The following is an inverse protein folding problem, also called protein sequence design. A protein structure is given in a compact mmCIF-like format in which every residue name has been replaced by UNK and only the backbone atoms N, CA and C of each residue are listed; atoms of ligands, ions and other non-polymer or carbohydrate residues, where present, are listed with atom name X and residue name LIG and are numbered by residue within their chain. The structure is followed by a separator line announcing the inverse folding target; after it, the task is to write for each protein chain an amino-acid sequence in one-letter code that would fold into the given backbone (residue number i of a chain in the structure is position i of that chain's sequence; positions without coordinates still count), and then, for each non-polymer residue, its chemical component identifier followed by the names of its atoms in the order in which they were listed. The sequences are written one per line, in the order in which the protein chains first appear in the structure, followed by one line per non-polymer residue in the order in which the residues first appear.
data_IF_695779135645
#
_entry.id   IF_695779135645
#
_cell.length_a   1.000
_cell.length_b   1.000
_cell.length_c   1.000
_cell.angle_alpha   90.00
_cell.angle_beta   90.00
_cell.angle_gamma   90.00
#
_symmetry.space_group_name_H-M   'P 1'
#
loop_
_entity.id
_entity.type
_entity.pdbx_description
1 polymer ?
#
# COMPACT_ATOMS: atom_id res chain seq x y z
N UNK A 1 5.15 -19.50 13.00
CA UNK A 1 6.00 -18.63 13.26
C UNK A 1 5.20 -17.18 12.29
N UNK A 2 4.08 -16.60 13.57
CA UNK A 2 3.67 -15.26 12.29
C UNK A 2 4.74 -14.41 12.47
N UNK A 3 4.74 -14.39 11.04
CA UNK A 3 5.45 -13.45 9.88
C UNK A 3 5.24 -12.01 10.16
N UNK A 4 5.74 -10.73 11.14
CA UNK A 4 4.96 -10.27 11.11
C UNK A 4 4.79 -8.92 10.03
N UNK A 5 3.34 -9.39 9.55
CA UNK A 5 3.23 -8.63 7.85
C UNK A 5 3.00 -7.17 8.47
N UNK A 6 2.32 -6.84 9.57
CA UNK A 6 2.41 -5.46 9.79
C UNK A 6 3.68 -4.85 9.92
N UNK A 7 4.64 -5.56 10.73
CA UNK A 7 5.78 -4.98 10.77
C UNK A 7 6.72 -4.72 9.58
N UNK A 8 6.58 -5.49 8.57
CA UNK A 8 6.78 -4.88 6.83
C UNK A 8 6.28 -3.69 6.52
N UNK A 9 5.25 -3.53 6.23
CA UNK A 9 4.31 -2.30 6.18
C UNK A 9 4.92 -1.23 6.69
N UNK A 10 4.96 -1.26 8.17
CA UNK A 10 5.62 -0.50 9.10
C UNK A 10 6.78 -0.09 8.63
N UNK A 11 7.54 -0.99 8.15
CA UNK A 11 9.04 -0.89 7.92
C UNK A 11 9.55 -0.09 6.71
N UNK A 12 8.78 -0.46 5.79
CA UNK A 12 8.87 0.10 4.71
C UNK A 12 8.32 1.58 4.82
N UNK A 13 7.18 1.95 5.22
CA UNK A 13 6.70 3.00 5.57
C UNK A 13 7.55 4.17 6.17
N UNK A 14 8.16 3.58 7.64
CA UNK A 14 9.26 4.39 8.29
C UNK A 14 10.32 4.27 7.82
N UNK A 15 11.31 3.57 7.08
CA UNK A 15 12.40 3.42 6.41
C UNK A 15 12.40 4.45 5.15
N UNK A 16 11.22 5.17 4.74
CA UNK A 16 10.68 6.19 3.36
C UNK A 16 10.88 7.36 4.49
N UNK A 17 10.30 7.46 5.67
CA UNK A 17 10.07 8.16 6.63
C UNK A 17 11.82 9.13 6.75
N UNK A 18 12.64 8.05 7.03
CA UNK A 18 13.83 8.39 7.62
C UNK A 18 15.01 8.67 6.48
N UNK A 19 14.85 8.13 5.69
CA UNK A 19 15.73 8.35 4.16
C UNK A 19 14.96 9.69 3.55
N UNK A 20 14.38 10.05 3.59
CA UNK A 20 14.47 11.16 2.53
C UNK A 20 14.54 12.70 3.40
N UNK A 21 14.63 13.00 4.87
CA UNK A 21 15.14 14.17 5.81
C UNK A 21 13.77 15.17 5.81
N UNK A 22 12.83 14.37 5.75
CA UNK A 22 11.59 15.54 6.01
C UNK A 22 10.52 13.96 6.65
N UNK A 23 10.37 14.53 7.96
CA UNK A 23 9.40 13.71 8.70
C UNK A 23 8.03 13.93 8.87
N UNK A 24 7.48 14.61 7.78
CA UNK A 24 6.14 15.03 7.79
C UNK A 24 5.77 15.73 6.29
N UNK A 25 4.17 15.31 5.92
CA UNK A 25 3.26 15.98 4.20
C UNK A 25 3.61 14.75 3.77
N UNK A 26 3.74 13.39 4.13
CA UNK A 26 3.71 12.28 2.98
C UNK A 26 1.81 11.94 3.02
N UNK A 27 1.63 11.83 1.70
CA UNK A 27 0.23 10.86 2.05
C UNK A 27 0.77 9.55 0.43
N UNK A 28 0.92 8.32 1.95
CA UNK A 28 1.12 6.94 1.26
C UNK A 28 -0.11 6.34 0.80
N UNK A 29 -0.37 6.44 -0.67
CA UNK A 29 -1.56 5.65 -1.37
C UNK A 29 -1.13 4.05 -0.96
N UNK A 30 -2.26 3.61 -0.18
CA UNK A 30 -2.13 2.13 -0.20
C UNK A 30 -2.23 1.27 -1.04
N UNK A 31 -1.95 0.49 -2.01
CA UNK A 31 -1.67 -0.33 -3.45
C UNK A 31 -2.36 -1.55 -3.15
N UNK A 32 -3.09 -2.62 -3.58
CA UNK A 32 -3.55 -4.02 -3.14
C UNK A 32 -3.67 -4.37 -1.73
N UNK A 33 -4.05 -3.33 -0.73
CA UNK A 33 -4.68 -3.30 0.50
C UNK A 33 -6.11 -3.47 1.10
N UNK A 34 -6.74 -3.60 -0.12
CA UNK A 34 -8.45 -3.47 0.33
C UNK A 34 -9.00 -4.74 0.89
N UNK A 35 -8.31 -5.35 0.25
CA UNK A 35 -8.96 -7.01 1.12
C UNK A 35 -8.47 -7.61 2.70
N UNK A 36 -7.21 -6.14 3.38
CA UNK A 36 -6.86 -6.54 4.32
C UNK A 36 -6.34 -5.22 5.44
N UNK A 37 -6.70 -4.22 5.22
CA UNK A 37 -6.62 -2.97 5.63
C UNK A 37 -7.36 -3.17 6.51
N UNK A 38 -8.45 -3.37 7.23
CA UNK A 38 -9.44 -3.63 8.77
C UNK A 38 -8.80 -4.76 9.49
N UNK A 39 -7.57 -5.48 9.24
CA UNK A 39 -6.79 -6.13 9.91
C UNK A 39 -5.08 -5.96 9.69
N UNK A 40 -4.98 -4.75 10.17
CA UNK A 40 -3.49 -4.46 9.95
C UNK A 40 -3.33 -2.60 10.93
N UNK A 41 -2.50 -2.58 11.64
CA UNK A 41 -1.71 -1.23 11.68
C UNK A 41 -1.30 -0.42 10.94
N UNK A 42 -1.47 0.52 10.70
CA UNK A 42 0.02 1.31 10.00
C UNK A 42 0.31 2.61 10.72
N UNK A 43 1.44 3.05 11.13
CA UNK A 43 1.78 3.84 11.84
C UNK A 43 1.92 5.02 11.58
N UNK A 44 1.09 5.58 10.41
CA UNK A 44 0.08 7.07 9.63
C UNK A 44 -1.06 7.22 10.24
N UNK A 45 -1.60 8.25 10.27
CA UNK A 45 -2.71 8.54 10.31
C UNK A 45 -3.93 8.67 9.17
N UNK A 46 -4.99 8.04 8.96
CA UNK A 46 -5.91 7.44 8.27
C UNK A 46 -6.02 9.30 7.19
N UNK A 47 -6.39 9.30 6.16
CA UNK A 47 -6.71 10.66 5.68
C UNK A 47 -7.77 11.17 5.93
N UNK A 48 -7.88 12.62 6.39
CA UNK A 48 -8.89 13.23 6.62
C UNK A 48 -8.71 14.62 6.12
N UNK A 49 -9.42 14.75 4.83
CA UNK A 49 -9.15 16.45 4.42
C UNK A 49 -9.33 17.63 5.13
N UNK A 50 -10.24 17.09 6.19
CA UNK A 50 -10.54 18.50 7.45
C UNK A 50 -9.18 19.13 8.41
N UNK A 51 -7.72 18.16 8.02
CA UNK A 51 -6.72 17.85 9.18
C UNK A 51 -5.48 18.15 8.13
N UNK A 52 -5.58 18.48 6.77
CA UNK A 52 -4.50 18.71 5.73
C UNK A 52 -3.66 19.64 6.37
N UNK A 53 -3.98 21.08 7.23
CA UNK A 53 -3.17 22.16 7.67
C UNK A 53 -1.93 21.64 8.53
N UNK A 54 -2.64 20.79 9.46
CA UNK A 54 -1.77 20.24 10.25
C UNK A 54 -0.39 19.60 9.94
N UNK A 55 0.03 19.04 9.03
CA UNK A 55 1.60 18.59 8.76
C UNK A 55 1.87 17.35 9.09
N UNK A 56 1.06 16.32 8.92
CA UNK A 56 1.46 15.23 9.47
C UNK A 56 1.36 14.23 8.33
N UNK A 57 1.75 12.84 8.41
CA UNK A 57 1.86 11.87 7.35
C UNK A 57 0.15 10.75 7.41
N UNK A 58 0.16 10.80 6.53
CA UNK A 58 -2.03 10.40 5.78
C UNK A 58 -1.09 9.42 5.35
N UNK A 59 -2.23 7.80 5.28
CA UNK A 59 -2.49 7.30 4.78
C UNK A 59 -3.85 7.23 4.08
N UNK A 60 -4.43 6.75 3.01
CA UNK A 60 -5.60 6.35 2.25
C UNK A 60 -5.46 4.94 1.26
N UNK A 61 -6.33 4.20 1.12
CA UNK A 61 -6.68 3.23 -0.26
C UNK A 61 -6.57 3.88 -1.54
N UNK A 62 -5.95 2.89 -2.31
CA UNK A 62 -5.63 3.47 -3.65
C UNK A 62 -7.15 3.74 -4.08
N UNK A 63 -8.14 2.53 -3.84
CA UNK A 63 -9.67 2.94 -4.15
C UNK A 63 -10.27 3.84 -3.46
N UNK A 64 -9.59 4.58 -2.28
CA UNK A 64 -10.27 5.75 -1.95
C UNK A 64 -9.88 6.90 -2.60
N UNK A 65 -8.43 6.53 -3.41
CA UNK A 65 -7.46 7.76 -3.72
C UNK A 65 -8.27 8.21 -5.14
N UNK A 66 -9.02 7.03 -5.70
CA UNK A 66 -9.32 7.03 -6.66
C UNK A 66 -10.71 8.27 -6.55
N UNK A 67 -10.83 8.71 -6.02
CA UNK A 67 -12.45 9.12 -5.38
C UNK A 67 -12.27 10.76 -4.74
N UNK A 68 -10.83 11.04 -4.75
CA UNK A 68 -10.68 12.47 -4.47
C UNK A 68 -11.53 13.30 -5.27
N UNK A 69 -11.82 14.37 -4.81
CA UNK A 69 -12.20 15.31 -5.62
C UNK A 69 -11.21 16.09 -5.88
N UNK A 70 -11.31 17.16 -6.96
CA UNK A 70 -10.32 17.74 -7.83
C UNK A 70 -9.91 18.78 -6.82
N UNK A 71 -10.74 19.29 -5.55
CA UNK A 71 -10.60 20.18 -4.49
C UNK A 71 -9.86 19.55 -3.62
N UNK A 72 -9.66 18.45 -3.16
CA UNK A 72 -9.11 17.90 -2.13
C UNK A 72 -7.27 17.31 -2.66
N UNK A 73 -7.60 17.56 -4.03
CA UNK A 73 -6.17 16.95 -4.71
C UNK A 73 -5.37 18.28 -4.98
N UNK A 74 -5.99 19.60 -5.00
CA UNK A 74 -5.31 20.38 -5.04
C UNK A 74 -4.74 21.31 -3.69
N UNK A 75 -6.32 21.06 -2.43
CA UNK A 75 -5.30 21.26 -1.00
C UNK A 75 -3.96 20.53 -1.14
N UNK A 76 -4.24 19.51 -1.65
CA UNK A 76 -2.52 18.34 -1.12
C UNK A 76 -1.49 19.04 -1.70
N UNK A 77 -1.59 19.21 -2.80
CA UNK A 77 -0.94 20.36 -3.77
C UNK A 77 0.11 21.90 -2.87
N UNK A 78 -1.28 22.59 -2.48
CA UNK A 78 -0.99 23.97 -2.00
C UNK A 78 -0.29 23.26 -0.53
N UNK A 79 -0.68 22.51 -0.02
CA UNK A 79 0.20 22.07 1.49
C UNK A 79 1.54 21.21 1.29
N UNK A 80 2.01 21.30 -0.03
CA UNK A 80 3.16 20.30 -0.55
C UNK A 80 3.19 18.98 0.12
N UNK A 81 1.75 18.01 0.22
CA UNK A 81 2.35 16.92 0.10
C UNK A 81 2.86 16.66 -0.67
N UNK A 82 3.70 14.75 -0.32
CA UNK A 82 4.66 14.49 -1.07
C UNK A 82 3.70 13.37 -1.74
N UNK A 83 3.41 12.65 -2.16
CA UNK A 83 1.98 11.62 -2.73
C UNK A 83 2.87 10.33 -3.04
N UNK A 84 2.96 9.48 -2.07
CA UNK A 84 4.11 7.62 -2.69
C UNK A 84 3.44 6.91 -2.45
N UNK A 85 3.12 5.69 -3.37
CA UNK A 85 2.16 4.99 -3.65
C UNK A 85 3.05 3.58 -3.01
N UNK A 86 2.44 2.81 -1.71
CA UNK A 86 3.07 1.83 -1.25
C UNK A 86 2.25 0.28 -1.93
N UNK A 87 2.91 0.19 -2.72
CA UNK A 87 2.70 -1.58 -3.56
C UNK A 87 2.91 -2.70 -2.99
N UNK A 88 1.47 -3.04 -2.80
CA UNK A 88 1.41 -4.67 -2.18
C UNK A 88 0.68 -5.83 -3.39
N UNK A 89 2.12 -6.05 -3.21
CA UNK A 89 2.07 -7.66 -4.69
C UNK A 89 2.50 -8.79 -4.34
N UNK A 90 1.74 -9.68 -3.67
CA UNK A 90 2.61 -10.86 -3.50
C UNK A 90 2.60 -11.84 -4.65
N UNK A 91 1.40 -11.48 -6.02
CA UNK A 91 1.16 -12.39 -7.29
C UNK A 91 1.63 -11.66 -7.80
N UNK A 92 2.67 -12.10 -8.87
CA UNK A 92 3.22 -11.53 -10.20
C UNK A 92 2.35 -11.11 -10.68
N UNK A 93 2.15 -9.41 -11.30
CA UNK A 93 1.25 -8.76 -12.15
C UNK A 93 -0.40 -9.00 -11.45
N UNK A 94 -0.30 -9.10 -10.39
CA UNK A 94 -2.14 -9.81 -9.90
C UNK A 94 -2.04 -8.98 -8.58
N UNK A 95 -3.12 -8.02 -8.37
CA UNK A 95 -3.49 -7.72 -6.79
C UNK A 95 -4.72 -8.42 -6.67
N UNK A 96 -4.99 -8.30 -4.95
CA UNK A 96 -6.10 -9.26 -4.44
C UNK A 96 -6.96 -7.91 -3.51
N UNK A 97 -8.07 -7.73 -4.52
CA UNK A 97 -8.65 -6.60 -4.04
C UNK A 97 -9.81 -7.17 -3.20
N UNK A 98 -10.50 -6.05 -2.38
CA UNK A 98 -11.61 -6.62 -2.09
C UNK A 98 -13.00 -5.47 -2.74
N UNK A 99 -13.94 -6.28 -3.39
CA UNK A 99 -15.37 -5.25 -4.16
C UNK A 99 -16.32 -6.26 -3.54
N UNK A 100 -17.34 -5.78 -3.40
CA UNK A 100 -18.79 -6.14 -2.81
C UNK A 100 -18.68 -7.26 -1.65
N UNK A 101 -17.97 -7.43 -0.50
CA UNK A 101 -17.26 -8.95 0.43
C UNK A 101 -16.77 -10.14 -0.17
N UNK A 102 -16.30 -9.65 -1.85
CA UNK A 102 -15.47 -10.54 -2.55
C UNK A 102 -14.19 -10.12 -2.73
N UNK A 103 -13.56 -11.25 -2.66
CA UNK A 103 -11.90 -10.96 -2.92
C UNK A 103 -11.86 -11.07 -4.86
N UNK A 104 -11.67 -10.27 -5.47
CA UNK A 104 -11.14 -10.21 -6.66
C UNK A 104 -9.81 -10.24 -6.90
N UNK A 105 -9.35 -10.73 -8.29
CA UNK A 105 -8.00 -10.72 -8.52
C UNK A 105 -8.00 -9.15 -9.60
N UNK A 106 -7.17 -8.48 -9.40
CA UNK A 106 -7.03 -7.58 -11.09
C UNK A 106 -5.62 -7.64 -11.30
N UNK A 107 -5.21 -7.29 -12.77
CA UNK A 107 -4.20 -7.17 -13.25
C UNK A 107 -3.68 -5.72 -13.49
N UNK A 108 -4.25 -4.72 -13.17
CA UNK A 108 -3.72 -3.14 -13.35
C UNK A 108 -5.06 -2.23 -12.37
N UNK A 109 -5.00 -1.50 -11.88
CA UNK A 109 -5.42 -0.27 -11.48
C UNK A 109 -5.36 1.21 -12.29
N UNK A 110 -6.47 1.50 -12.47
CA UNK A 110 -6.59 2.87 -12.99
C UNK A 110 -5.40 3.87 -12.40
N UNK A 111 -4.78 4.80 -13.47
CA UNK A 111 -4.23 5.79 -12.97
C UNK A 111 -4.55 6.43 -12.19
N UNK A 112 -3.31 6.89 -11.14
CA UNK A 112 -3.78 7.95 -10.09
C UNK A 112 -2.71 9.24 -10.95
N UNK A 113 -3.57 9.94 -11.33
CA UNK A 113 -2.87 11.22 -12.12
C UNK A 113 -2.58 12.34 -10.82
N UNK A 114 -2.69 12.54 -10.33
CA UNK A 114 -1.93 13.10 -9.03
C UNK A 114 -0.84 12.77 -8.11
N UNK A 115 -0.37 11.29 -8.03
CA UNK A 115 0.76 10.67 -7.77
C UNK A 115 1.37 10.25 -9.06
N UNK A 116 2.94 10.47 -8.60
CA UNK A 116 4.18 10.00 -9.73
C UNK A 116 4.09 8.56 -9.73
N UNK A 117 3.95 7.63 -10.88
CA UNK A 117 4.36 5.89 -10.99
C UNK A 117 5.77 6.12 -10.15
N UNK A 118 6.53 6.77 -10.52
CA UNK A 118 7.84 6.18 -9.86
C UNK A 118 8.27 6.23 -8.92
N UNK A 119 7.01 7.24 -8.21
CA UNK A 119 7.06 7.50 -6.37
C UNK A 119 6.20 5.96 -6.03
N UNK A 120 6.80 4.79 -6.32
CA UNK A 120 6.45 3.63 -5.58
C UNK A 120 7.24 2.83 -4.61
N UNK A 121 6.93 2.42 -3.42
CA UNK A 121 7.36 1.77 -2.37
C UNK A 121 7.02 0.13 -2.25
N UNK A 122 7.55 -0.86 -3.25
CA UNK A 122 7.28 -2.46 -3.07
C UNK A 122 7.58 -2.69 -1.74
N UNK A 123 6.49 -3.59 -1.46
CA UNK A 123 6.59 -4.38 0.08
C UNK A 123 7.28 -5.75 -0.36
N UNK A 124 7.20 -6.12 -0.92
CA UNK A 124 7.87 -7.52 -1.36
C UNK A 124 8.82 -7.59 -2.18
N UNK A 125 9.83 -7.96 -2.36
CA UNK A 125 11.04 -8.32 -3.37
C UNK A 125 10.73 -8.59 -4.97
N UNK A 126 10.99 -7.36 -5.56
CA UNK A 126 10.37 -7.25 -7.13
C UNK A 126 11.20 -8.41 -7.63
N UNK A 127 12.11 -8.79 -7.49
CA UNK A 127 12.50 -10.80 -8.27
C UNK A 127 11.57 -11.50 -7.73
N UNK A 128 11.37 -11.80 -6.56
CA UNK A 128 10.22 -12.98 -6.02
C UNK A 128 9.65 -12.85 -4.34
N UNK A 129 8.56 -12.33 -5.29
CA UNK A 129 7.81 -11.96 -3.53
C UNK A 129 7.66 -12.69 -2.39
N UNK A 130 7.90 -14.12 -2.46
CA UNK A 130 7.65 -14.74 -1.64
C UNK A 130 9.17 -15.08 -0.69
N UNK A 131 10.30 -14.44 -1.43
CA UNK A 131 11.61 -14.41 -0.46
C UNK A 131 11.34 -14.36 0.94
N UNK A 132 11.95 -15.43 1.90
CA UNK A 132 11.71 -14.57 2.86
C UNK A 132 10.18 -15.08 3.83
N UNK A 133 9.64 -15.69 3.34
CA UNK A 133 8.01 -15.99 3.54
C UNK A 133 7.64 -17.48 3.59
N UNK A 134 8.44 -18.01 2.34
CA UNK A 134 8.21 -19.25 2.25
C UNK A 134 9.69 -20.03 2.04
N UNK A 135 9.69 -21.72 2.50
CA UNK A 135 10.73 -22.24 2.46
C UNK A 135 11.68 -22.71 0.77
N UNK A 136 10.90 -22.74 -0.05
CA UNK A 136 11.20 -22.43 -1.25
C UNK A 136 10.34 -21.70 -2.45
N UNK A 137 11.00 -20.59 -2.75
CA UNK A 137 10.39 -19.59 -3.17
C UNK A 137 10.34 -19.75 -4.68
N UNK A 138 10.80 -20.82 -5.08
CA UNK A 138 10.68 -20.88 -6.62
C UNK A 138 10.49 -21.66 -7.15
N UNK A 139 9.39 -22.66 -5.91
CA UNK A 139 8.39 -23.55 -6.55
C UNK A 139 7.39 -22.52 -7.44
N UNK A 140 6.76 -23.29 -8.21
CA UNK A 140 5.46 -22.74 -8.87
C UNK A 140 4.45 -23.08 -8.01
N UNK A 141 3.51 -22.06 -8.24
CA UNK A 141 2.76 -21.97 -7.31
C UNK A 141 1.33 -21.75 -7.61
N UNK A 142 -0.10 -22.05 -7.89
CA UNK A 142 -1.28 -21.65 -8.21
C UNK A 142 -1.70 -20.38 -7.18
N UNK A 143 -2.83 -20.02 -7.68
CA UNK A 143 -3.37 -18.78 -7.11
C UNK A 143 -4.07 -19.03 -5.47
N UNK A 144 -4.30 -20.17 -5.56
CA UNK A 144 -4.98 -21.51 -4.64
C UNK A 144 -3.36 -20.94 -3.00
N UNK A 145 -2.38 -21.50 -3.78
CA UNK A 145 -1.33 -21.52 -2.89
C UNK A 145 -1.08 -20.24 -2.44
N UNK A 146 -1.33 -18.96 -3.34
CA UNK A 146 -0.91 -17.79 -3.04
C UNK A 146 -2.12 -17.07 -2.16
N UNK A 147 -3.26 -17.53 -1.77
CA UNK A 147 -4.33 -17.33 -1.35
C UNK A 147 -4.34 -18.06 -0.13
N UNK A 148 -3.22 -19.03 -0.22
CA UNK A 148 -3.27 -19.57 1.88
C UNK A 148 -2.23 -18.91 2.40
N UNK A 149 -1.08 -18.54 1.54
CA UNK A 149 0.15 -17.90 2.08
C UNK A 149 -0.52 -16.46 2.88
N UNK A 150 -1.08 -16.02 1.53
CA UNK A 150 -2.12 -14.39 2.13
C UNK A 150 -2.98 -14.51 3.65
N UNK A 151 -3.50 -15.68 3.88
CA UNK A 151 -4.29 -16.00 4.80
C UNK A 151 -3.78 -16.11 5.87
N UNK A 152 -2.10 -16.56 5.59
CA UNK A 152 -1.32 -16.99 7.06
C UNK A 152 -0.52 -15.97 7.48
N UNK A 153 -0.35 -14.88 6.59
CA UNK A 153 -0.10 -13.44 6.65
C UNK A 153 -0.64 -12.50 7.26
N UNK A 154 -2.01 -12.81 7.43
CA UNK A 154 -2.82 -11.78 7.75
C UNK A 154 -3.94 -11.99 9.05
#
# INVERSE_FOLDING_TARGET
MSYNFEERINRVINNHQFTCQHLSHYLFVLKGFDAFIDKISINVKKFDSRDLGSRKNYYLTYSDALLLDDETVQELKDNNYDVWIVDFNLIPNTWIVKENDELKFIDSFDPLDFAEERKTLSIFNTTNSLTGIVDDPNTERTIEDYLQIMKELL
#
